data_IF_071214023726
#
_entry.id   IF_071214023726
#
_cell.length_a   1.000
_cell.length_b   1.000
_cell.length_c   1.000
_cell.angle_alpha   90.00
_cell.angle_beta   90.00
_cell.angle_gamma   90.00
#
_symmetry.space_group_name_H-M   'P 1'
#
loop_
_entity.id
_entity.type
_entity.pdbx_description
1 polymer ?
#
# COMPACT_ATOMS: atom_id res chain seq x y z
N UNK A 1 2.98 0.66 -21.06
CA UNK A 1 2.62 1.24 -19.35
C UNK A 1 3.39 1.79 -18.42
N UNK A 2 2.87 2.71 -17.77
CA UNK A 2 4.32 2.99 -16.96
C UNK A 2 3.51 3.74 -15.84
N UNK A 3 3.91 4.22 -14.48
CA UNK A 3 4.02 5.27 -13.28
C UNK A 3 4.38 6.73 -14.29
N UNK A 4 3.44 7.86 -14.70
CA UNK A 4 4.05 8.93 -15.20
C UNK A 4 4.95 9.62 -14.57
N UNK A 5 5.57 10.54 -14.82
CA UNK A 5 6.03 11.94 -14.09
C UNK A 5 4.61 12.87 -13.46
N UNK A 6 4.66 13.75 -12.86
CA UNK A 6 3.43 14.32 -12.69
C UNK A 6 4.07 16.04 -12.56
N UNK A 7 4.93 16.27 -12.60
CA UNK A 7 5.46 17.59 -13.06
C UNK A 7 5.88 18.23 -14.30
N UNK A 8 6.30 17.50 -15.48
CA UNK A 8 6.50 17.49 -16.72
C UNK A 8 5.32 17.45 -17.82
N UNK A 9 4.93 16.00 -17.68
CA UNK A 9 3.71 15.73 -18.88
C UNK A 9 2.53 16.92 -18.89
N UNK A 10 2.49 16.70 -20.37
CA UNK A 10 1.22 17.27 -20.33
C UNK A 10 -0.28 16.82 -20.24
N UNK A 11 -1.05 16.93 -19.83
CA UNK A 11 -2.53 16.86 -19.05
C UNK A 11 -2.85 15.41 -20.08
N UNK A 12 -3.21 15.30 -21.47
CA UNK A 12 -3.67 14.95 -22.40
C UNK A 12 -2.44 13.70 -22.71
N UNK A 13 -1.38 13.70 -22.63
CA UNK A 13 -0.41 12.42 -22.49
C UNK A 13 -0.75 11.92 -21.25
N UNK A 14 -0.82 11.85 -19.63
CA UNK A 14 -1.27 11.34 -19.01
C UNK A 14 -2.65 10.52 -19.10
N UNK A 15 -3.74 11.41 -19.74
CA UNK A 15 -4.76 10.79 -19.85
C UNK A 15 -4.33 9.57 -20.94
N UNK A 16 -3.78 9.59 -21.56
CA UNK A 16 -3.78 8.51 -22.86
C UNK A 16 -2.75 7.45 -22.53
N UNK A 17 -1.93 7.33 -22.53
CA UNK A 17 -1.20 6.81 -21.56
C UNK A 17 -1.76 5.94 -20.47
N UNK A 18 -2.57 6.72 -19.60
CA UNK A 18 -3.39 5.63 -18.67
C UNK A 18 -4.70 4.96 -19.48
N UNK A 19 -5.28 5.76 -20.38
CA UNK A 19 -6.50 4.91 -21.11
C UNK A 19 -5.54 3.56 -21.93
N UNK A 20 -4.62 3.71 -22.16
CA UNK A 20 -3.75 2.54 -23.34
C UNK A 20 -3.63 1.38 -21.99
N UNK A 21 -3.71 1.86 -20.63
CA UNK A 21 -2.97 0.90 -19.68
C UNK A 21 -4.85 0.33 -19.26
N UNK A 22 -5.18 1.30 -18.68
CA UNK A 22 -6.94 0.53 -18.69
C UNK A 22 -7.47 0.37 -19.25
N UNK A 23 -7.34 0.12 -20.62
CA UNK A 23 -8.15 -0.83 -21.84
C UNK A 23 -7.70 -1.88 -22.19
N UNK A 24 -6.36 -2.26 -21.84
CA UNK A 24 -5.56 -3.42 -21.76
C UNK A 24 -5.92 -4.39 -20.58
N UNK A 25 -6.15 -3.58 -19.48
CA UNK A 25 -6.43 -4.34 -18.26
C UNK A 25 -8.15 -4.72 -18.08
N UNK A 26 -8.42 -3.88 -18.93
CA UNK A 26 -10.00 -4.15 -19.14
C UNK A 26 -10.18 -5.37 -20.08
N UNK A 27 -9.97 -5.29 -21.21
CA UNK A 27 -10.30 -6.29 -22.59
C UNK A 27 -9.27 -7.65 -22.07
N UNK A 28 -8.36 -7.96 -21.36
CA UNK A 28 -7.85 -9.07 -20.54
C UNK A 28 -8.51 -9.70 -19.66
N UNK A 29 -8.70 -8.69 -18.38
CA UNK A 29 -9.22 -9.49 -17.37
C UNK A 29 -10.23 -9.06 -16.96
N UNK A 30 -10.99 -7.87 -17.56
CA UNK A 30 -12.35 -7.62 -17.09
C UNK A 30 -12.13 -6.54 -15.76
N UNK A 31 -11.27 -6.23 -15.34
CA UNK A 31 -11.02 -5.29 -14.33
C UNK A 31 -11.31 -3.61 -14.29
N UNK A 32 -11.14 -3.51 -13.61
CA UNK A 32 -11.00 -2.24 -13.54
C UNK A 32 -10.03 -1.44 -12.09
N UNK A 33 -8.79 -0.40 -12.35
CA UNK A 33 -8.14 -0.09 -11.43
C UNK A 33 -8.92 0.81 -10.62
N UNK A 34 -9.29 0.84 -9.24
CA UNK A 34 -9.75 2.02 -8.20
C UNK A 34 -8.47 2.23 -7.30
N UNK A 35 -7.70 2.13 -7.48
CA UNK A 35 -6.54 2.79 -6.62
C UNK A 35 -5.30 3.89 -7.27
N UNK A 36 -5.13 4.65 -7.38
CA UNK A 36 -3.90 5.16 -8.00
C UNK A 36 -2.71 4.53 -6.87
N UNK A 37 -1.07 4.80 -7.86
CA UNK A 37 -0.16 4.14 -7.03
C UNK A 37 0.77 4.94 -7.48
N UNK A 38 1.16 5.92 -7.47
CA UNK A 38 2.34 7.13 -7.41
C UNK A 38 3.43 7.23 -6.28
N UNK A 39 4.11 6.04 -6.45
CA UNK A 39 5.58 5.77 -5.49
C UNK A 39 6.72 6.51 -5.82
N UNK A 40 6.66 6.45 -7.26
CA UNK A 40 7.81 6.77 -8.00
C UNK A 40 7.92 8.29 -8.70
N UNK A 41 7.17 8.83 -8.66
CA UNK A 41 7.23 10.42 -9.08
C UNK A 41 7.60 11.50 -8.17
N UNK A 42 8.76 12.50 -8.54
CA UNK A 42 9.20 13.61 -7.41
C UNK A 42 8.49 14.76 -6.82
N UNK A 43 7.63 14.27 -6.07
CA UNK A 43 6.07 15.30 -5.81
C UNK A 43 4.91 15.19 -6.53
N UNK A 44 3.93 15.80 -6.42
CA UNK A 44 2.52 15.21 -6.77
C UNK A 44 1.84 16.69 -7.20
N UNK A 45 1.00 16.03 -8.17
CA UNK A 45 0.51 17.45 -8.98
C UNK A 45 -1.04 17.52 -8.99
N UNK A 46 -1.61 18.42 -8.19
CA UNK A 46 -3.29 18.63 -8.14
C UNK A 46 -3.91 18.08 -9.40
N UNK A 47 -3.57 17.77 -10.97
CA UNK A 47 -4.70 17.10 -11.37
C UNK A 47 -4.01 15.54 -11.45
N UNK A 48 -2.82 15.05 -10.99
CA UNK A 48 -3.18 13.62 -10.31
C UNK A 48 -4.04 12.99 -9.75
N UNK A 49 -4.22 13.92 -8.52
CA UNK A 49 -5.47 13.91 -7.50
C UNK A 49 -7.34 13.72 -7.88
N UNK A 50 -7.37 15.30 -9.02
CA UNK A 50 -8.69 15.42 -8.97
C UNK A 50 -9.01 14.88 -10.24
N UNK A 51 -7.98 15.05 -11.78
CA UNK A 51 -8.66 14.54 -12.49
C UNK A 51 -7.89 13.16 -13.14
N UNK A 52 -6.80 12.56 -12.74
CA UNK A 52 -6.08 11.23 -12.83
C UNK A 52 -6.69 9.85 -11.74
N UNK A 53 -6.84 10.97 -10.65
CA UNK A 53 -7.81 10.01 -9.50
C UNK A 53 -9.51 10.02 -9.53
N UNK A 54 -9.78 10.86 -9.15
CA UNK A 54 -11.25 11.27 -8.88
C UNK A 54 -12.24 11.15 -9.85
N UNK A 55 -11.68 11.66 -10.80
CA UNK A 55 -12.59 11.59 -12.33
C UNK A 55 -12.33 10.38 -12.93
N UNK A 56 -11.14 9.42 -13.21
CA UNK A 56 -11.13 8.16 -13.40
C UNK A 56 -11.80 7.16 -12.57
N UNK A 57 -12.96 7.44 -11.36
CA UNK A 57 -13.39 6.61 -10.57
C UNK A 57 -12.19 6.21 -9.85
N UNK A 58 -11.14 6.64 -8.89
CA UNK A 58 -10.48 5.67 -8.17
C UNK A 58 -11.23 6.45 -6.75
N UNK A 59 -10.92 5.30 -6.19
CA UNK A 59 -11.62 5.68 -4.33
C UNK A 59 -10.52 6.13 -3.50
N UNK A 60 -9.14 5.86 -4.03
CA UNK A 60 -8.13 6.17 -3.71
C UNK A 60 -6.93 6.55 -4.35
N UNK A 61 -5.32 7.40 -4.17
CA UNK A 61 -4.20 7.19 -4.04
C UNK A 61 -3.09 7.24 -3.38
N UNK A 62 -2.27 6.40 -2.98
CA UNK A 62 -1.10 6.27 -2.35
C UNK A 62 -0.13 6.72 -2.68
N UNK A 63 0.78 7.62 -2.27
CA UNK A 63 2.24 7.96 -3.16
C UNK A 63 3.05 7.95 -1.56
N UNK A 64 4.90 7.95 -2.44
CA UNK A 64 5.79 8.03 -1.38
C UNK A 64 6.27 8.94 -0.99
N UNK A 65 6.40 9.94 -2.01
CA UNK A 65 7.55 11.54 -1.93
C UNK A 65 6.47 12.57 -1.72
N UNK A 66 7.05 12.70 -0.36
CA UNK A 66 6.92 14.74 -0.28
C UNK A 66 7.99 15.12 0.42
N UNK A 67 7.83 16.29 0.07
CA UNK A 67 9.16 17.37 0.92
C UNK A 67 9.49 16.65 2.50
N UNK A 68 10.65 16.60 3.16
CA UNK A 68 10.56 15.88 3.98
C UNK A 68 10.61 16.91 5.28
N UNK A 69 10.23 18.59 5.28
CA UNK A 69 9.67 18.92 6.33
C UNK A 69 8.19 18.90 6.47
N UNK A 70 7.59 18.60 5.02
CA UNK A 70 5.73 18.70 5.33
C UNK A 70 5.52 17.21 5.89
N UNK A 71 6.75 16.22 5.37
CA UNK A 71 6.61 14.76 6.06
C UNK A 71 6.54 14.63 7.67
N UNK A 72 7.72 15.69 8.25
CA UNK A 72 7.97 15.74 9.79
C UNK A 72 6.46 16.22 10.67
N UNK A 73 5.92 17.61 9.18
CA UNK A 73 5.00 18.13 9.97
C UNK A 73 3.91 17.18 9.93
N UNK A 74 3.27 16.13 8.53
CA UNK A 74 2.73 15.29 9.04
C UNK A 74 2.67 14.46 10.02
N UNK A 75 3.60 13.37 9.95
CA UNK A 75 3.52 12.74 11.24
C UNK A 75 3.45 13.13 12.46
N UNK A 76 4.08 14.44 12.81
CA UNK A 76 3.82 14.91 14.16
C UNK A 76 2.15 15.36 14.61
N UNK A 77 1.84 15.76 13.51
CA UNK A 77 0.28 16.00 13.55
C UNK A 77 -0.83 14.73 12.78
N UNK A 78 -0.18 14.01 12.59
CA UNK A 78 -0.60 12.42 12.21
C UNK A 78 -1.69 13.28 10.99
N UNK A 79 -1.45 13.87 9.97
CA UNK A 79 -1.48 14.08 8.68
C UNK A 79 -1.29 13.34 7.57
N UNK A 80 -0.79 12.46 7.58
CA UNK A 80 -0.42 11.46 6.62
C UNK A 80 -1.31 10.78 5.43
N UNK A 81 -3.03 10.85 6.10
CA UNK A 81 -4.18 10.49 5.29
C UNK A 81 -5.03 11.52 5.35
N UNK A 82 -5.07 12.06 4.46
CA UNK A 82 -6.18 13.26 3.91
C UNK A 82 -7.06 13.05 2.99
N UNK A 83 -8.28 13.71 2.42
CA UNK A 83 -9.17 14.19 1.64
C UNK A 83 -8.55 15.22 0.79
N UNK A 84 -7.93 15.04 -0.29
CA UNK A 84 -7.00 15.65 -1.36
C UNK A 84 -8.06 16.23 -2.46
N UNK A 85 -8.42 17.63 -2.23
CA UNK A 85 -9.30 18.63 -2.90
C UNK A 85 -8.21 18.83 -4.04
N UNK A 86 -8.07 18.18 -5.19
CA UNK A 86 -6.99 18.99 -6.29
C UNK A 86 -7.61 20.07 -7.47
N UNK A 87 -8.93 20.09 -7.08
CA UNK A 87 -9.88 21.19 -7.90
C UNK A 87 -10.36 21.95 -6.95
N UNK A 88 -9.99 23.24 -7.34
CA UNK A 88 -10.79 24.57 -7.18
C UNK A 88 -11.77 24.78 -7.27
N UNK A 89 -11.94 24.30 -8.74
CA UNK A 89 -13.53 24.92 -8.93
C UNK A 89 -14.42 23.36 -8.54
N UNK A 90 -14.17 22.04 -9.00
CA UNK A 90 -14.89 21.19 -8.55
C UNK A 90 -15.12 20.82 -7.19
N UNK A 91 -14.09 21.46 -6.42
CA UNK A 91 -14.61 21.42 -4.94
C UNK A 91 -14.66 19.81 -4.25
N UNK A 92 -15.06 19.24 -3.72
CA UNK A 92 -15.90 17.95 -3.15
C UNK A 92 -16.71 17.41 -3.66
N UNK A 93 -16.36 17.26 -5.33
CA UNK A 93 -17.34 16.89 -6.30
C UNK A 93 -15.90 15.48 -6.97
N UNK A 94 -15.02 16.60 -7.12
CA UNK A 94 -13.86 15.35 -7.50
C UNK A 94 -12.40 15.19 -6.03
N UNK A 95 -13.47 14.88 -5.02
CA UNK A 95 -11.96 15.02 -4.17
C UNK A 95 -11.58 12.94 -3.91
N UNK A 96 -10.25 12.99 -3.35
CA UNK A 96 -9.90 11.88 -3.60
C UNK A 96 -9.05 11.46 -2.27
N UNK A 97 -9.93 10.24 -1.33
CA UNK A 97 -8.98 9.73 -0.73
C UNK A 97 -7.16 9.79 -0.56
N UNK A 98 -6.34 9.96 0.13
CA UNK A 98 -4.93 10.19 -0.08
C UNK A 98 -4.32 8.94 1.07
N UNK A 99 -3.01 8.49 0.90
CA UNK A 99 -2.15 7.78 1.75
C UNK A 99 -1.21 8.17 1.69
N UNK A 100 -0.30 8.81 2.22
CA UNK A 100 0.80 9.46 2.32
C UNK A 100 1.72 8.29 2.94
N UNK A 101 2.59 7.25 2.42
CA UNK A 101 3.77 6.21 3.12
C UNK A 101 4.91 6.99 4.21
N UNK A 102 4.78 6.57 5.36
CA UNK A 102 4.87 7.19 6.64
C UNK A 102 6.48 7.71 6.08
N UNK A 103 7.59 6.34 5.99
CA UNK A 103 9.04 6.62 6.14
C UNK A 103 9.28 6.96 3.52
N UNK A 104 9.12 5.35 3.17
CA UNK A 104 9.37 5.13 1.63
C UNK A 104 8.32 3.89 1.62
N UNK A 105 8.25 3.85 0.58
CA UNK A 105 7.93 2.65 -0.30
C UNK A 105 8.88 1.08 0.43
N UNK A 106 9.76 1.13 1.05
CA UNK A 106 10.39 0.34 0.56
C UNK A 106 10.18 -1.00 2.03
N UNK A 107 10.40 -2.05 2.26
CA UNK A 107 10.52 -3.03 3.76
C UNK A 107 11.23 -2.17 4.43
N UNK A 108 10.60 -2.55 5.76
CA UNK A 108 11.44 -2.06 7.13
C UNK A 108 12.27 -2.25 7.09
N UNK A 109 13.42 -1.94 7.84
CA UNK A 109 15.01 -2.02 7.91
C UNK A 109 14.91 -3.40 8.26
N UNK A 110 15.41 -4.24 7.65
CA UNK A 110 15.86 -5.60 8.21
C UNK A 110 14.80 -6.96 7.62
N UNK A 111 14.13 -6.22 6.65
CA UNK A 111 12.91 -7.06 6.30
C UNK A 111 12.61 -7.14 5.04
N UNK A 112 13.92 -6.88 4.38
CA UNK A 112 13.70 -7.41 3.05
C UNK A 112 14.68 -8.79 2.83
N UNK A 113 13.64 -9.38 1.68
CA UNK A 113 14.00 -10.57 1.51
C UNK A 113 14.16 -10.89 0.12
N UNK A 114 14.97 -10.29 -0.60
CA UNK A 114 15.95 -10.00 -1.78
C UNK A 114 16.89 -10.87 -2.19
N UNK A 115 17.40 -11.87 -3.21
CA UNK A 115 18.27 -12.33 -3.88
C UNK A 115 18.93 -11.95 -3.31
N UNK A 116 20.64 -12.11 -2.30
CA UNK A 116 21.55 -11.65 -2.25
C UNK A 116 21.02 -10.31 -1.06
N UNK A 117 20.14 -10.53 -0.38
CA UNK A 117 20.08 -9.04 0.47
C UNK A 117 20.84 -9.60 1.77
N UNK A 118 21.17 -8.46 2.52
CA UNK A 118 22.14 -8.77 3.68
C UNK A 118 21.24 -9.13 5.44
N UNK A 119 20.02 -9.36 5.17
CA UNK A 119 19.29 -8.77 5.98
C UNK A 119 18.89 -10.52 6.45
N UNK A 120 18.89 -10.92 7.91
CA UNK A 120 18.84 -12.36 8.38
C UNK A 120 17.64 -13.29 7.70
N UNK A 121 17.76 -14.13 6.86
CA UNK A 121 16.71 -15.05 6.72
C UNK A 121 15.83 -15.68 7.70
N UNK A 122 14.54 -15.99 7.82
CA UNK A 122 13.91 -16.29 8.78
C UNK A 122 14.25 -17.70 9.22
N UNK A 123 15.02 -18.03 9.91
CA UNK A 123 15.65 -19.51 10.11
C UNK A 123 14.73 -20.04 11.58
N UNK A 124 13.71 -21.17 11.52
CA UNK A 124 12.95 -21.99 12.04
C UNK A 124 12.95 -23.06 12.59
N UNK A 125 14.18 -23.80 12.11
CA UNK A 125 14.56 -25.18 12.19
C UNK A 125 15.29 -24.62 13.73
N UNK A 126 14.76 -25.89 14.42
CA UNK A 126 15.46 -25.87 15.16
C UNK A 126 16.80 -26.96 15.95
N UNK A 127 16.99 -27.56 14.77
CA UNK A 127 18.34 -28.38 14.58
C UNK A 127 19.56 -27.47 13.74
N UNK A 128 19.02 -26.37 13.38
CA UNK A 128 19.88 -25.67 12.29
C UNK A 128 20.68 -24.87 13.87
N UNK A 129 21.59 -23.80 13.71
CA UNK A 129 22.31 -22.90 14.16
C UNK A 129 21.65 -21.65 14.16
N UNK A 130 21.39 -20.71 14.48
CA UNK A 130 21.08 -19.01 14.25
C UNK A 130 19.60 -19.19 14.23
N UNK A 131 18.97 -20.40 15.29
CA UNK A 131 17.26 -20.13 15.19
C UNK A 131 17.11 -18.55 15.74
N UNK A 132 16.14 -17.84 15.02
CA UNK A 132 15.83 -16.47 14.54
C UNK A 132 14.33 -16.15 15.19
N UNK A 133 13.60 -17.16 15.50
CA UNK A 133 11.98 -16.59 15.06
C UNK A 133 11.80 -15.75 15.58
N UNK A 134 11.56 -15.56 17.08
CA UNK A 134 11.30 -14.61 18.24
C UNK A 134 12.22 -13.56 18.02
N UNK A 135 13.39 -13.29 18.03
CA UNK A 135 13.87 -11.85 17.17
C UNK A 135 13.30 -11.38 15.93
N UNK A 136 13.01 -12.33 15.07
CA UNK A 136 12.49 -11.47 13.47
C UNK A 136 11.01 -11.39 13.99
N UNK A 137 9.74 -12.35 14.56
CA UNK A 137 8.66 -11.54 15.32
C UNK A 137 8.73 -10.24 15.86
N UNK A 138 9.82 -9.95 17.09
CA UNK A 138 9.67 -8.90 17.83
C UNK A 138 9.97 -7.78 16.85
N UNK A 139 11.01 -7.74 15.79
CA UNK A 139 11.52 -6.78 15.10
C UNK A 139 10.18 -6.53 14.15
N UNK A 140 9.64 -7.75 13.59
CA UNK A 140 8.60 -7.31 12.61
C UNK A 140 7.27 -6.08 13.51
N UNK A 141 6.79 -6.47 14.20
CA UNK A 141 5.63 -5.86 15.40
C UNK A 141 6.44 -4.91 15.71
N UNK A 142 7.84 -4.21 16.19
CA UNK A 142 8.35 -3.23 16.47
C UNK A 142 7.65 -2.04 15.39
N UNK A 143 8.44 -2.82 14.19
CA UNK A 143 8.50 -1.98 12.71
C UNK A 143 6.50 -1.69 12.38
N UNK A 144 5.45 -2.78 12.62
CA UNK A 144 4.69 -2.72 12.22
C UNK A 144 4.09 -1.57 13.03
N UNK A 145 4.61 -1.81 14.82
CA UNK A 145 3.74 -0.46 15.51
C UNK A 145 4.44 1.20 15.40
N UNK A 146 5.40 1.16 14.77
CA UNK A 146 5.91 2.21 14.50
C UNK A 146 5.41 2.78 13.16
N UNK A 147 4.94 2.10 12.45
CA UNK A 147 4.14 2.30 11.40
C UNK A 147 2.59 2.31 11.33
N UNK A 148 2.03 2.02 12.32
CA UNK A 148 0.45 2.21 12.70
C UNK A 148 -0.18 3.57 13.06
N UNK A 149 -0.87 3.78 11.96
CA UNK A 149 -2.27 5.31 11.67
C UNK A 149 -3.26 5.43 13.32
N UNK A 150 -3.14 6.14 13.01
CA UNK A 150 -4.25 6.49 14.19
C UNK A 150 -5.84 5.45 14.62
N UNK A 151 -5.90 5.45 12.98
CA UNK A 151 -7.60 4.11 13.00
C UNK A 151 -6.61 2.97 13.45
N UNK A 152 -5.43 2.33 13.79
CA UNK A 152 -5.33 0.57 14.00
C UNK A 152 -5.12 0.28 12.85
N UNK A 153 -4.87 0.84 11.46
CA UNK A 153 -5.02 0.23 10.58
C UNK A 153 -3.21 0.56 9.98
N UNK A 154 -2.77 -0.29 8.90
CA UNK A 154 -0.99 -0.29 9.01
C UNK A 154 -1.34 -0.81 7.22
N UNK A 155 -0.37 0.13 6.60
CA UNK A 155 0.15 -0.24 4.79
C UNK A 155 1.32 -0.88 5.51
N UNK A 156 2.03 -1.69 5.13
CA UNK A 156 3.54 -2.21 4.87
C UNK A 156 3.54 -2.20 3.33
N UNK A 157 4.77 -1.65 3.04
CA UNK A 157 5.27 -1.93 1.52
C UNK A 157 6.46 -2.87 2.07
N UNK A 158 6.39 -4.42 1.25
CA UNK A 158 6.95 -5.24 1.29
C UNK A 158 7.85 -5.40 0.23
N UNK A 159 7.90 -4.57 -0.93
CA UNK A 159 8.87 -4.59 -1.90
C UNK A 159 9.71 -3.45 -1.82
N UNK A 160 10.78 -3.08 -2.91
CA UNK A 160 11.10 -2.41 -3.32
C UNK A 160 11.52 -2.16 -4.61
N UNK A 161 12.13 -1.06 -5.60
CA UNK A 161 12.64 -1.17 -7.09
C UNK A 161 12.99 -2.74 -7.65
N UNK A 162 12.50 -2.86 -8.99
CA UNK A 162 13.21 -3.95 -9.81
C UNK A 162 13.51 -5.44 -8.46
N UNK A 163 12.59 -5.05 -7.36
CA UNK A 163 12.24 -7.00 -6.73
C UNK A 163 11.99 -8.00 -7.88
N UNK A 164 13.05 -8.59 -8.29
CA UNK A 164 13.00 -9.38 -9.30
C UNK A 164 12.11 -10.64 -8.96
N UNK A 165 11.27 -11.57 -9.44
CA UNK A 165 10.84 -12.61 -9.67
C UNK A 165 11.74 -12.49 -11.15
N UNK A 166 12.97 -13.27 -10.96
CA UNK A 166 13.69 -13.22 -12.12
C UNK A 166 13.05 -14.27 -13.29
N UNK A 167 13.06 -13.64 -14.40
CA UNK A 167 12.42 -13.77 -15.84
C UNK A 167 14.04 -13.95 -16.28
N UNK A 168 14.93 -15.10 -16.12
CA UNK A 168 15.61 -15.51 -15.95
C UNK A 168 16.32 -15.83 -17.80
N UNK A 169 17.42 -14.87 -18.13
CA UNK A 169 18.01 -15.31 -19.75
C UNK A 169 19.31 -15.91 -19.05
N UNK A 170 18.73 -17.73 -18.83
CA UNK A 170 20.08 -18.23 -19.64
C UNK A 170 19.26 -19.68 -19.16
N UNK A 171 18.09 -20.07 -19.02
CA UNK A 171 17.28 -20.92 -19.06
C UNK A 171 16.77 -21.43 -17.87
N UNK A 172 17.51 -21.38 -16.66
CA UNK A 172 17.30 -21.45 -15.33
C UNK A 172 16.10 -20.75 -15.11
N UNK A 173 15.21 -21.22 -14.90
CA UNK A 173 13.58 -20.70 -13.98
C UNK A 173 14.33 -20.69 -12.59
N UNK A 174 14.15 -19.32 -12.51
CA UNK A 174 14.66 -19.21 -10.98
C UNK A 174 13.06 -17.98 -10.50
N UNK A 175 12.09 -18.82 -10.31
CA UNK A 175 10.98 -18.50 -9.61
C UNK A 175 11.46 -18.81 -8.03
N UNK A 176 10.37 -18.06 -7.36
CA UNK A 176 10.15 -18.52 -5.84
C UNK A 176 10.73 -19.91 -5.66
N UNK A 177 11.71 -20.04 -4.72
CA UNK A 177 12.45 -21.39 -4.08
C UNK A 177 11.46 -22.19 -3.95
N UNK A 178 10.98 -23.59 -4.65
CA UNK A 178 10.04 -24.41 -4.54
C UNK A 178 10.15 -25.18 -3.20
N UNK A 179 11.69 -25.26 -2.17
CA UNK A 179 12.09 -25.65 -1.01
C UNK A 179 11.54 -24.70 0.20
N UNK A 180 11.88 -23.20 -0.19
CA UNK A 180 11.88 -22.34 0.84
C UNK A 180 10.24 -21.04 0.69
N UNK A 181 10.02 -21.51 -0.31
CA UNK A 181 8.29 -20.81 -0.97
C UNK A 181 7.31 -21.46 -0.44
N UNK A 182 7.15 -21.88 0.79
CA UNK A 182 5.75 -22.45 1.80
C UNK A 182 4.89 -22.02 2.17
N UNK A 183 4.05 -21.83 2.44
CA UNK A 183 3.31 -20.91 3.07
C UNK A 183 3.00 -21.28 4.43
N UNK A 184 3.81 -20.17 5.22
CA UNK A 184 3.67 -20.17 6.47
C UNK A 184 2.72 -19.97 7.35
N UNK A 185 2.24 -20.75 8.55
CA UNK A 185 1.49 -20.26 9.19
C UNK A 185 1.32 -19.43 10.29
N UNK A 186 1.20 -18.52 10.38
CA UNK A 186 1.21 -17.54 11.53
C UNK A 186 0.42 -16.97 12.46
N UNK A 187 0.49 -17.71 13.99
CA UNK A 187 -0.56 -17.43 14.96
C UNK A 187 -0.53 -15.98 15.45
N UNK A 188 -0.59 -14.96 14.57
CA UNK A 188 -0.34 -13.75 14.78
C UNK A 188 -1.48 -12.98 16.23
N UNK A 189 -1.73 -13.61 17.28
CA UNK A 189 -2.62 -13.47 18.27
C UNK A 189 -1.29 -14.15 19.97
N UNK A 190 -0.39 -14.78 18.91
CA UNK A 190 0.97 -14.78 19.74
C UNK A 190 1.95 -13.24 19.76
N UNK A 191 1.66 -12.56 18.27
CA UNK A 191 2.60 -12.06 17.37
C UNK A 191 2.47 -10.33 18.44
N UNK A 192 1.07 -10.44 18.50
CA UNK A 192 0.67 -8.95 19.22
C UNK A 192 -0.54 -9.54 20.47
N UNK A 193 0.18 -10.08 21.21
CA UNK A 193 -0.39 -10.07 22.71
C UNK A 193 -1.45 -9.62 23.12
N UNK A 194 -0.62 -7.87 22.96
CA UNK A 194 -1.45 -6.71 24.09
C UNK A 194 -2.26 -6.40 23.04
N UNK A 195 -2.47 -6.37 22.03
CA UNK A 195 -3.79 -5.91 20.93
C UNK A 195 -4.60 -7.23 20.51
N UNK A 196 -5.92 -6.64 20.06
CA UNK A 196 -6.85 -7.57 19.67
C UNK A 196 -6.92 -7.55 17.68
N UNK A 197 -6.60 -8.09 17.44
CA UNK A 197 -6.59 -8.02 15.55
C UNK A 197 -8.08 -8.30 15.53
N UNK A 198 -8.38 -7.34 14.60
CA UNK A 198 -10.23 -7.47 14.22
C UNK A 198 -10.12 -8.21 12.54
N UNK A 199 -9.44 -8.07 11.89
CA UNK A 199 -9.02 -8.36 10.94
C UNK A 199 -7.89 -8.26 9.98
N UNK A 200 -7.69 -9.19 8.97
CA UNK A 200 -6.39 -9.32 8.13
C UNK A 200 -7.47 -9.25 6.63
N UNK A 201 -6.33 -8.56 6.10
CA UNK A 201 -6.54 -8.30 4.60
C UNK A 201 -5.34 -8.36 3.87
N UNK A 202 -4.91 -9.67 2.91
CA UNK A 202 -4.20 -9.42 1.62
C UNK A 202 -4.42 -8.47 0.70
N UNK A 203 -3.47 -7.42 0.31
CA UNK A 203 -4.10 -6.60 -0.85
C UNK A 203 -2.97 -6.65 -2.03
N UNK A 204 -3.33 -6.95 -2.87
CA UNK A 204 -2.44 -6.95 -4.03
C UNK A 204 -2.73 -5.78 -4.86
N UNK A 205 -1.67 -5.11 -5.74
CA UNK A 205 -1.09 -4.10 -6.32
C UNK A 205 -2.65 -3.32 -6.77
N UNK A 206 -3.96 -4.09 -6.52
CA UNK A 206 -4.93 -3.66 -7.37
C UNK A 206 -5.68 -2.84 -6.25
N UNK A 207 -5.13 -2.74 -4.86
CA UNK A 207 -6.08 -2.57 -3.54
C UNK A 207 -7.44 -2.18 -3.97
N UNK A 208 -8.73 -2.52 -4.69
CA UNK A 208 -9.52 -2.69 -4.93
C UNK A 208 -10.78 -2.94 -4.03
N UNK A 209 -10.50 -3.51 -2.33
CA UNK A 209 -10.98 -4.12 -1.47
C UNK A 209 -11.89 -3.84 -0.80
N UNK A 210 -11.28 -2.61 0.00
CA UNK A 210 -12.10 -1.67 0.79
C UNK A 210 -12.53 -0.50 0.65
N UNK A 211 -13.65 -0.74 -0.83
CA UNK A 211 -14.19 0.21 -0.98
C UNK A 211 -15.59 1.34 0.03
N UNK A 212 -16.30 0.44 0.41
CA UNK A 212 -17.70 0.71 1.42
C UNK A 212 -16.80 1.16 2.96
N UNK A 213 -15.75 0.89 3.24
CA UNK A 213 -15.85 1.47 4.59
C UNK A 213 -14.77 3.14 4.41
N UNK A 214 -13.94 3.30 3.35
CA UNK A 214 -13.39 4.48 3.04
C UNK A 214 -14.92 5.32 2.48
N UNK A 215 -15.72 5.35 1.86
CA UNK A 215 -16.65 6.03 1.67
C UNK A 215 -17.83 6.14 3.32
N UNK A 216 -17.60 5.59 3.99
CA UNK A 216 -18.38 5.65 5.34
C UNK A 216 -17.77 6.94 5.97
N UNK A 217 -15.93 6.90 5.85
CA UNK A 217 -15.22 7.89 6.64
C UNK A 217 -15.67 9.48 5.81
N UNK A 218 -15.85 9.10 4.55
CA UNK A 218 -16.14 10.67 4.22
C UNK A 218 -17.37 10.88 5.06
N UNK A 219 -18.44 10.46 4.59
CA UNK A 219 -19.57 11.22 5.82
C UNK A 219 -19.41 11.42 6.81
N UNK A 220 -18.43 10.73 7.89
CA UNK A 220 -18.53 10.62 9.40
C UNK A 220 -17.14 12.04 9.47
N UNK A 221 -17.40 12.99 8.87
CA UNK A 221 -16.48 14.27 8.95
C UNK A 221 -17.68 15.02 9.51
N UNK A 222 -18.37 14.99 10.12
CA UNK A 222 -19.46 15.51 10.94
C UNK A 222 -20.07 14.52 11.97
N UNK A 223 -19.43 14.74 13.26
CA UNK A 223 -20.32 13.84 14.39
C UNK A 223 -19.82 12.81 14.39
N UNK A 224 -19.24 12.04 15.61
CA UNK A 224 -19.24 11.22 16.16
C UNK A 224 -20.70 10.67 17.02
N UNK A 225 -20.82 10.02 15.89
CA UNK A 225 -22.16 9.47 17.28
C UNK A 225 -22.22 7.97 16.85
N UNK A 226 -21.93 6.90 18.11
CA UNK A 226 -21.92 5.58 17.68
C UNK A 226 -23.07 5.08 17.73
N UNK A 227 -23.58 3.28 17.64
CA UNK A 227 -24.35 2.52 17.66
C UNK A 227 -24.32 1.62 16.29
N UNK A 228 -23.98 0.62 16.15
CA UNK A 228 -24.46 -1.00 15.95
C UNK A 228 -24.53 -2.09 14.57
N UNK A 229 -23.89 -2.48 15.25
CA UNK A 229 -24.98 -3.83 14.15
C UNK A 229 -23.64 -4.66 13.50
N UNK A 230 -23.20 -5.84 14.15
CA UNK A 230 -22.67 -6.72 13.68
C UNK A 230 -24.46 -7.79 12.30
N UNK A 231 -24.30 -8.18 11.32
CA UNK A 231 -24.48 -9.02 10.52
C UNK A 231 -23.33 -9.22 9.59
N UNK A 232 -22.99 -10.73 9.77
CA UNK A 232 -22.24 -11.35 8.37
C UNK A 232 -23.02 -11.97 7.71
N UNK A 233 -22.55 -12.08 6.32
CA UNK A 233 -22.99 -13.08 5.61
C UNK A 233 -21.73 -14.05 4.46
N UNK A 234 -21.48 -14.78 5.19
CA UNK A 234 -21.05 -15.76 4.24
C UNK A 234 -21.72 -16.81 2.77
N UNK A 235 -21.20 -16.09 1.52
CA UNK A 235 -21.04 -17.57 -0.07
C UNK A 235 -19.28 -17.22 0.50
#
# INVERSE_FOLDING_TARGET
MCIHDEAIPHCIDMIDQTTLGHRFIYREFGQRARVGWQIGPFGHSAIQAYLLGAELGFDSLFFALIDYQDRTKRKNNKLLEVVWRGSKSLGSSSQIFTGIFLVHYNPSDGFSFEVNDMSSPIQDDLTLFDYNVEERVNGFVQAAMIQELEDGKLLIGLAHLYEWVVFGFMGKKIGEDEDYSVTPNVELGKLFSDRKISKIAEMNLSANQERSEWRRRDLIGGQKKGVMSNRMKMV
#
